data_IF_172735597447
#
_entry.id   IF_172735597447
#
_cell.length_a   1.000
_cell.length_b   1.000
_cell.length_c   1.000
_cell.angle_alpha   90.00
_cell.angle_beta   90.00
_cell.angle_gamma   90.00
#
_symmetry.space_group_name_H-M   'P 1'
#
loop_
_entity.id
_entity.type
_entity.pdbx_description
1 polymer ?
#
# COMPACT_ATOMS: atom_id res chain seq x y z
N UNK A 1 -17.42 -1.97 5.13
CA UNK A 1 -18.41 -2.68 6.06
C UNK A 1 -18.17 -2.02 7.16
N UNK A 2 -17.43 -1.60 8.10
CA UNK A 2 -17.23 -1.01 9.75
C UNK A 2 -17.61 0.81 9.03
N UNK A 3 -17.52 1.71 8.47
CA UNK A 3 -17.09 2.87 8.14
C UNK A 3 -18.62 3.35 7.54
N UNK A 4 -19.18 2.51 6.57
CA UNK A 4 -20.86 2.75 6.12
C UNK A 4 -21.78 1.76 6.70
N UNK A 5 -21.46 1.24 7.44
CA UNK A 5 -22.26 0.32 8.43
C UNK A 5 -22.95 -0.64 7.69
N UNK A 6 -22.61 -1.28 6.37
CA UNK A 6 -23.27 -2.35 5.97
C UNK A 6 -23.01 -3.48 6.22
N UNK A 7 -23.73 -4.20 6.20
CA UNK A 7 -23.61 -5.86 6.42
C UNK A 7 -22.66 -6.57 5.86
N UNK A 8 -22.18 -7.88 5.83
CA UNK A 8 -21.67 -8.57 4.91
C UNK A 8 -22.06 -8.85 3.77
N UNK A 9 -23.32 -9.18 3.60
CA UNK A 9 -24.23 -9.08 2.40
C UNK A 9 -24.37 -8.51 1.46
N UNK A 10 -24.61 -7.06 2.10
CA UNK A 10 -24.81 -5.79 1.69
C UNK A 10 -23.48 -5.43 0.46
N UNK A 11 -22.16 -5.55 1.75
CA UNK A 11 -20.98 -5.34 1.09
C UNK A 11 -20.61 -6.62 0.10
N UNK A 12 -21.15 -7.68 -0.11
CA UNK A 12 -21.14 -8.73 -1.23
C UNK A 12 -21.67 -7.96 -2.42
N UNK A 13 -23.41 -7.74 -2.21
CA UNK A 13 -24.06 -7.37 -3.26
C UNK A 13 -23.41 -6.10 -3.94
N UNK A 14 -22.77 -4.79 -3.21
CA UNK A 14 -22.27 -3.56 -4.13
C UNK A 14 -21.07 -4.18 -4.64
N UNK A 15 -20.09 -5.23 -3.93
CA UNK A 15 -18.73 -5.94 -4.95
C UNK A 15 -19.36 -6.99 -6.04
N UNK A 16 -20.57 -7.24 -6.05
CA UNK A 16 -20.98 -8.06 -7.00
C UNK A 16 -20.50 -9.70 -6.40
N UNK A 17 -19.91 -9.58 -5.35
CA UNK A 17 -19.52 -11.42 -4.52
C UNK A 17 -20.59 -12.13 -5.03
N UNK A 18 -19.72 -13.93 -5.30
CA UNK A 18 -20.89 -14.86 -5.30
C UNK A 18 -21.21 -14.94 -3.61
N UNK A 19 -20.64 -14.84 -2.70
CA UNK A 19 -21.01 -15.03 -1.78
C UNK A 19 -20.50 -14.43 -0.65
N UNK A 20 -21.29 -14.08 0.33
CA UNK A 20 -21.11 -13.04 1.32
C UNK A 20 -19.78 -14.09 2.22
N UNK A 21 -19.40 -15.30 2.21
CA UNK A 21 -18.38 -15.63 3.22
C UNK A 21 -16.78 -15.30 2.51
N UNK A 22 -16.71 -14.71 1.52
CA UNK A 22 -15.56 -13.97 0.56
C UNK A 22 -15.12 -12.88 1.88
N UNK A 23 -16.49 -11.69 1.66
CA UNK A 23 -15.97 -10.66 2.35
C UNK A 23 -16.12 -11.06 4.18
N UNK A 24 -16.01 -11.98 4.89
CA UNK A 24 -16.23 -12.56 6.22
C UNK A 24 -14.60 -12.89 6.30
N UNK A 25 -14.15 -13.83 5.17
CA UNK A 25 -12.35 -14.06 5.59
C UNK A 25 -11.49 -13.15 4.62
N UNK A 26 -12.16 -12.15 4.11
CA UNK A 26 -11.31 -10.91 3.67
C UNK A 26 -10.70 -10.37 4.92
N UNK A 27 -12.20 -10.06 5.70
CA UNK A 27 -12.17 -9.46 6.61
C UNK A 27 -11.10 -9.83 7.76
N UNK A 28 -11.67 -10.89 7.89
CA UNK A 28 -10.71 -11.61 8.96
C UNK A 28 -8.81 -11.67 8.81
N UNK A 29 -9.14 -11.77 7.56
CA UNK A 29 -7.09 -11.75 7.08
C UNK A 29 -6.92 -10.55 7.44
N UNK A 30 -7.77 -9.36 6.94
CA UNK A 30 -7.11 -7.91 6.99
C UNK A 30 -7.02 -7.43 8.78
N UNK A 31 -7.82 -8.24 9.41
CA UNK A 31 -7.31 -7.77 11.35
C UNK A 31 -6.60 -8.76 11.55
N UNK A 32 -6.31 -9.87 10.96
CA UNK A 32 -5.05 -10.34 11.67
C UNK A 32 -3.90 -10.47 11.05
N UNK A 33 -3.59 -10.25 9.75
CA UNK A 33 -2.30 -10.15 9.03
C UNK A 33 -2.50 -8.92 8.14
N UNK A 34 -3.29 -8.06 8.15
CA UNK A 34 -2.99 -6.44 7.69
C UNK A 34 -3.32 -6.56 5.91
N UNK A 35 -3.27 -5.81 5.11
CA UNK A 35 -3.87 -5.58 3.86
C UNK A 35 -2.79 -6.53 2.87
N UNK A 36 -1.72 -7.22 3.82
CA UNK A 36 -0.48 -8.03 2.88
C UNK A 36 -0.63 -9.47 3.07
N UNK A 37 -1.66 -9.70 4.10
CA UNK A 37 -2.09 -11.07 4.14
C UNK A 37 -3.38 -11.27 2.90
N UNK A 38 -4.05 -9.99 2.49
CA UNK A 38 -4.62 -10.42 1.06
C UNK A 38 -3.99 -10.93 -0.51
N UNK A 39 -2.88 -9.93 -0.46
CA UNK A 39 -2.17 -10.51 -1.30
C UNK A 39 -1.51 -12.25 -1.43
N UNK A 40 -1.52 -12.65 -0.36
CA UNK A 40 -0.79 -13.86 -0.05
C UNK A 40 -1.86 -15.11 -0.78
N UNK A 41 -1.38 -15.58 -1.53
CA UNK A 41 -1.87 -17.07 -2.44
C UNK A 41 -2.28 -18.24 -1.31
N UNK A 42 -3.21 -18.44 -0.50
CA UNK A 42 -3.72 -19.00 0.68
C UNK A 42 -4.54 -20.44 -0.57
N UNK A 43 -4.44 -20.95 -1.19
CA UNK A 43 -4.89 -21.88 -2.30
C UNK A 43 -4.00 -22.99 -1.81
N UNK A 44 -4.81 -23.96 -1.34
CA UNK A 44 -4.36 -25.37 -0.71
C UNK A 44 -3.44 -26.11 -1.75
N UNK A 45 -3.95 -26.95 -2.84
CA UNK A 45 -3.04 -27.62 -3.97
C UNK A 45 -2.34 -26.66 -4.75
N UNK A 46 -1.17 -26.55 -4.96
CA UNK A 46 -0.55 -25.92 -6.18
C UNK A 46 -0.94 -26.43 -7.14
N UNK A 47 -1.83 -25.39 -7.99
CA UNK A 47 -2.12 -26.00 -9.29
C UNK A 47 -1.20 -26.28 -10.36
N UNK A 48 -0.60 -27.56 -10.41
CA UNK A 48 0.51 -27.84 -11.81
C UNK A 48 0.78 -27.66 -12.55
N UNK A 49 -0.94 -26.67 -12.64
CA UNK A 49 -0.52 -26.13 -14.63
C UNK A 49 -0.15 -24.77 -14.29
N UNK A 50 1.57 -24.98 -15.01
CA UNK A 50 2.14 -23.17 -14.74
C UNK A 50 1.06 -22.13 -15.28
N UNK A 51 1.06 -21.65 -14.45
CA UNK A 51 -0.12 -20.08 -14.91
C UNK A 51 1.32 -19.24 -15.03
N UNK A 52 1.06 -18.50 -16.24
CA UNK A 52 1.88 -18.11 -17.21
C UNK A 52 2.52 -16.74 -16.31
N UNK A 53 2.44 -16.78 -15.10
CA UNK A 53 2.04 -15.73 -14.32
C UNK A 53 3.09 -15.83 -12.87
N UNK A 54 3.97 -16.42 -13.29
CA UNK A 54 5.71 -16.45 -12.77
C UNK A 54 5.46 -15.20 -12.74
N UNK A 55 5.24 -14.11 -11.65
CA UNK A 55 5.49 -12.60 -11.33
C UNK A 55 6.89 -12.73 -11.60
N UNK A 56 6.91 -12.01 -13.04
CA UNK A 56 8.57 -12.10 -13.69
C UNK A 56 9.21 -11.59 -12.41
N UNK A 57 9.85 -12.16 -11.72
CA UNK A 57 10.79 -11.24 -10.56
C UNK A 57 11.67 -10.07 -11.15
N UNK A 58 11.31 -8.87 -10.99
CA UNK A 58 12.23 -7.61 -11.58
C UNK A 58 13.80 -8.63 -11.44
N UNK A 59 14.47 -8.54 -13.04
CA UNK A 59 16.10 -8.61 -13.02
C UNK A 59 16.15 -7.95 -11.85
N UNK A 60 17.59 -8.64 -11.28
CA UNK A 60 17.81 -7.67 -10.52
C UNK A 60 18.68 -6.80 -10.35
N UNK A 61 19.13 -6.64 -11.33
CA UNK A 61 19.89 -5.62 -11.86
C UNK A 61 19.16 -3.96 -11.78
N UNK A 62 17.12 -4.47 -12.06
CA UNK A 62 16.53 -3.47 -12.37
C UNK A 62 16.28 -3.47 -10.75
N UNK A 63 16.32 -3.88 -9.93
CA UNK A 63 15.68 -3.80 -8.85
C UNK A 63 16.80 -3.20 -7.84
N UNK A 64 17.93 -3.03 -7.54
CA UNK A 64 19.21 -2.48 -7.36
C UNK A 64 18.95 -1.13 -7.61
N UNK A 65 18.95 -0.84 -9.14
CA UNK A 65 18.29 0.84 -9.21
C UNK A 65 17.76 1.53 -9.01
N UNK A 66 16.51 0.75 -8.52
CA UNK A 66 15.39 1.13 -8.34
C UNK A 66 15.63 1.62 -6.68
N UNK A 67 16.11 0.95 -5.90
CA UNK A 67 16.81 1.02 -4.64
C UNK A 67 17.55 2.46 -4.25
N UNK A 68 18.73 2.47 -5.25
CA UNK A 68 19.86 3.39 -5.68
C UNK A 68 18.82 4.87 -5.65
N UNK A 69 18.09 4.91 -6.44
CA UNK A 69 16.80 5.91 -6.85
C UNK A 69 15.69 6.39 -5.59
N UNK A 70 15.42 5.26 -4.98
CA UNK A 70 14.56 5.22 -3.71
C UNK A 70 15.41 6.32 -2.98
N UNK A 71 16.32 5.72 -2.48
CA UNK A 71 17.95 6.22 -1.35
C UNK A 71 17.96 8.09 -1.68
N UNK A 72 18.19 8.18 -3.35
CA UNK A 72 18.66 9.64 -3.85
C UNK A 72 17.15 9.73 -3.73
N UNK A 73 16.03 10.14 -4.01
CA UNK A 73 14.69 10.51 -3.78
C UNK A 73 14.58 10.66 -2.68
N UNK A 74 14.87 10.16 -1.49
CA UNK A 74 14.79 9.99 -0.07
C UNK A 74 15.27 11.75 0.93
N UNK A 75 16.80 11.60 -0.36
CA UNK A 75 17.50 12.62 0.62
C UNK A 75 17.25 13.64 0.16
N UNK A 76 17.06 13.58 -1.38
CA UNK A 76 16.59 14.95 -2.29
C UNK A 76 15.12 15.71 -1.53
N UNK A 77 14.06 14.75 -0.89
CA UNK A 77 12.96 14.99 -0.18
C UNK A 77 13.14 15.47 1.26
N UNK A 78 14.06 14.88 1.90
CA UNK A 78 14.84 15.33 3.21
C UNK A 78 15.33 16.71 3.16
N UNK A 79 16.38 17.03 2.20
CA UNK A 79 16.92 18.53 1.52
C UNK A 79 15.62 19.53 1.22
N UNK A 80 14.84 19.21 0.70
CA UNK A 80 13.45 20.03 0.45
C UNK A 80 12.25 20.57 1.33
N UNK A 81 12.83 19.53 2.27
CA UNK A 81 12.02 19.35 3.50
C UNK A 81 12.58 20.79 4.71
N UNK A 82 14.26 20.45 4.58
CA UNK A 82 14.72 20.88 5.90
C UNK A 82 15.39 22.48 5.50
N UNK A 83 14.85 22.73 3.75
CA UNK A 83 14.69 23.98 3.18
C UNK A 83 13.19 24.62 3.31
N UNK A 84 12.36 23.83 3.09
CA UNK A 84 10.81 24.53 3.45
C UNK A 84 11.06 25.06 4.81
N UNK A 85 11.49 24.33 6.05
CA UNK A 85 11.25 24.99 7.27
C UNK A 85 12.42 26.00 7.60
N UNK A 86 13.25 26.27 6.94
CA UNK A 86 14.33 27.29 7.25
C UNK A 86 13.76 28.70 6.87
N UNK A 87 12.83 28.11 5.22
CA UNK A 87 12.09 29.41 4.68
C UNK A 87 10.74 29.93 5.73
N UNK A 88 10.07 29.24 6.06
CA UNK A 88 9.27 29.29 7.15
C UNK A 88 9.66 29.72 8.63
N UNK A 89 10.62 29.20 8.93
CA UNK A 89 11.53 30.69 9.87
C UNK A 89 11.46 31.83 9.52
N UNK A 90 12.82 31.92 8.76
CA UNK A 90 12.45 33.36 8.36
C UNK A 90 11.33 34.10 7.76
N UNK A 91 10.26 33.66 7.10
CA UNK A 91 8.81 34.35 6.89
C UNK A 91 8.12 34.70 8.33
N UNK A 92 8.07 33.45 9.17
CA UNK A 92 7.63 34.08 10.77
C UNK A 92 8.68 35.02 11.73
N UNK A 93 9.85 35.20 11.48
CA UNK A 93 10.55 36.40 12.21
C UNK A 93 10.58 37.69 10.83
N UNK A 94 10.34 37.92 9.71
CA UNK A 94 10.05 38.74 9.27
C UNK A 94 8.66 39.44 9.81
N UNK A 95 7.76 38.47 9.38
CA UNK A 95 6.34 38.79 10.30
C UNK A 95 5.85 39.35 11.63
N UNK A 96 7.45 38.86 12.58
CA UNK A 96 7.27 39.11 14.08
C UNK A 96 7.70 40.90 14.11
N UNK A 97 8.29 41.11 13.06
CA UNK A 97 9.08 42.29 12.74
C UNK A 97 8.20 43.82 12.35
N UNK A 98 7.27 43.37 11.96
CA UNK A 98 6.40 43.97 11.02
C UNK A 98 5.42 44.08 12.36
#
# INVERSE_FOLDING_TARGET
MHTNHLSATQTANHFKLGATNVVLKWERIYYEEGAQGLYEERCGRSRKMKSKEDKKKLNKDIEEDLIAENQRLRMENEYLKNLNALVQERIKRENKKK
#
